data_IF_350689380718
#
_entry.id   IF_350689380718
#
_cell.length_a   1.000
_cell.length_b   1.000
_cell.length_c   1.000
_cell.angle_alpha   90.00
_cell.angle_beta   90.00
_cell.angle_gamma   90.00
#
_symmetry.space_group_name_H-M   'P 1'
#
loop_
_entity.id
_entity.type
_entity.pdbx_description
1 polymer ?
#
# COMPACT_ATOMS: atom_id res chain seq x y z
N UNK A 1 -1.42 3.42 11.47
CA UNK A 1 -2.05 4.69 10.14
C UNK A 1 -3.37 4.25 10.20
N UNK A 2 -4.22 3.27 10.63
CA UNK A 2 -5.39 3.44 10.55
C UNK A 2 -6.55 4.27 11.21
N UNK A 3 -6.10 5.01 12.54
CA UNK A 3 -7.04 5.65 13.16
C UNK A 3 -6.29 7.34 12.80
N UNK A 4 -5.46 7.74 11.83
CA UNK A 4 -4.65 9.15 11.23
C UNK A 4 -5.99 9.27 10.40
N UNK A 5 -6.75 8.63 9.96
CA UNK A 5 -7.61 8.59 8.92
C UNK A 5 -9.35 8.78 8.84
N UNK A 6 -9.44 8.85 10.35
CA UNK A 6 -10.97 8.56 10.69
C UNK A 6 -11.19 10.06 11.09
N UNK A 7 -10.30 10.83 11.36
CA UNK A 7 -11.02 12.44 12.28
C UNK A 7 -10.28 13.58 11.47
N UNK A 8 -10.37 13.80 10.18
CA UNK A 8 -10.27 15.16 9.52
C UNK A 8 -11.22 15.12 8.07
N UNK A 9 -11.99 15.76 8.53
CA UNK A 9 -12.70 16.77 7.17
C UNK A 9 -12.45 16.50 6.01
N UNK A 10 -13.63 16.18 5.20
CA UNK A 10 -13.51 15.50 3.57
C UNK A 10 -12.93 16.98 2.26
N UNK A 11 -12.57 17.94 3.43
CA UNK A 11 -11.96 18.99 2.66
C UNK A 11 -10.40 19.12 2.51
N UNK A 12 -9.72 18.17 3.28
CA UNK A 12 -8.48 17.56 3.32
C UNK A 12 -7.36 16.85 2.68
N UNK A 13 -7.40 16.96 1.33
CA UNK A 13 -6.74 15.69 1.10
C UNK A 13 -5.27 15.36 1.17
N UNK A 14 -4.88 15.78 2.22
CA UNK A 14 -3.12 15.26 2.59
C UNK A 14 -2.46 14.92 3.66
N UNK A 15 -2.96 13.38 4.24
CA UNK A 15 -2.48 12.69 4.88
C UNK A 15 -0.91 11.97 4.32
N UNK A 16 -0.73 11.40 2.46
CA UNK A 16 0.21 11.25 2.18
C UNK A 16 1.34 12.42 1.35
N UNK A 17 0.79 13.71 1.44
CA UNK A 17 1.35 15.18 1.40
C UNK A 17 2.47 16.04 1.81
N UNK A 18 1.64 15.52 3.07
CA UNK A 18 2.28 16.85 4.20
C UNK A 18 3.29 15.91 4.69
N UNK A 19 4.09 14.62 4.34
CA UNK A 19 5.11 14.10 4.57
C UNK A 19 5.89 14.29 4.06
N UNK A 20 5.89 14.76 2.99
CA UNK A 20 6.95 15.10 1.86
C UNK A 20 7.07 16.50 1.82
N UNK A 21 6.52 17.70 2.43
CA UNK A 21 6.72 19.01 2.74
C UNK A 21 7.77 19.06 4.01
N UNK A 22 7.77 17.69 4.97
CA UNK A 22 8.41 18.09 6.32
C UNK A 22 9.84 17.66 6.76
N UNK A 23 10.45 16.91 5.12
CA UNK A 23 11.47 16.65 5.29
C UNK A 23 12.55 17.38 4.53
N UNK A 24 12.97 18.40 4.59
CA UNK A 24 13.95 19.34 4.08
C UNK A 24 15.44 18.71 4.26
N UNK A 25 15.89 17.07 4.81
CA UNK A 25 16.82 17.09 4.71
C UNK A 25 16.61 15.17 4.34
N UNK A 26 17.08 14.72 3.38
CA UNK A 26 16.61 13.88 2.72
C UNK A 26 14.93 13.13 2.53
N UNK A 27 14.21 13.81 2.05
CA UNK A 27 12.75 13.19 1.73
C UNK A 27 12.54 11.92 1.58
N UNK A 28 13.09 10.86 0.45
CA UNK A 28 13.06 9.87 0.23
C UNK A 28 13.37 8.70 1.26
N UNK A 29 14.85 9.07 2.13
CA UNK A 29 14.88 8.41 3.25
C UNK A 29 13.83 8.34 4.24
N UNK A 30 13.19 9.14 4.49
CA UNK A 30 12.24 9.35 5.59
C UNK A 30 10.72 8.71 5.50
N UNK A 31 10.60 8.70 4.19
CA UNK A 31 9.05 8.63 3.45
C UNK A 31 9.30 6.91 3.46
N UNK A 32 10.66 6.46 2.78
CA UNK A 32 11.21 5.03 2.92
C UNK A 32 10.69 3.99 4.05
N UNK A 33 11.50 5.26 4.78
CA UNK A 33 11.53 4.44 6.46
C UNK A 33 10.05 4.54 7.14
N UNK A 34 9.32 5.49 6.99
CA UNK A 34 7.86 5.15 7.31
C UNK A 34 7.21 4.26 6.71
N UNK A 35 7.11 3.75 5.12
CA UNK A 35 6.70 2.95 4.46
C UNK A 35 7.37 1.23 5.34
N UNK A 36 8.53 1.40 5.48
CA UNK A 36 9.03 0.10 6.71
C UNK A 36 8.68 -0.05 7.49
N UNK A 37 8.34 0.68 8.09
CA UNK A 37 7.33 0.63 9.55
C UNK A 37 6.16 0.18 9.08
N UNK A 38 5.41 0.39 8.69
CA UNK A 38 4.41 0.22 7.90
C UNK A 38 4.41 -1.64 7.63
N UNK A 39 5.25 -1.91 6.84
CA UNK A 39 5.67 -3.65 7.02
C UNK A 39 5.93 -4.15 7.77
N UNK A 40 6.44 -3.73 8.87
CA UNK A 40 6.96 -4.30 10.06
C UNK A 40 5.86 -4.15 10.52
N UNK A 41 5.15 -3.66 11.37
CA UNK A 41 3.61 -3.41 11.80
C UNK A 41 2.98 -4.77 11.29
N UNK A 42 3.00 -4.68 9.74
CA UNK A 42 2.18 -6.10 9.00
C UNK A 42 2.63 -7.39 9.20
N UNK A 43 3.97 -7.62 9.36
CA UNK A 43 4.90 -8.83 9.91
C UNK A 43 4.63 -9.17 11.45
N UNK A 44 4.34 -7.74 12.18
CA UNK A 44 4.42 -8.39 13.79
C UNK A 44 2.79 -8.47 14.10
N UNK A 45 2.08 -8.02 13.21
CA UNK A 45 0.56 -8.09 13.68
C UNK A 45 -0.33 -9.29 13.32
N UNK A 46 0.43 -10.04 12.92
CA UNK A 46 -0.63 -11.44 11.90
C UNK A 46 0.39 -12.22 13.29
N UNK A 47 1.82 -12.32 13.68
CA UNK A 47 2.57 -13.27 14.61
C UNK A 47 1.60 -13.09 15.64
N UNK A 48 1.30 -11.79 16.26
CA UNK A 48 0.54 -11.50 17.73
C UNK A 48 -0.45 -12.03 17.88
N UNK A 49 -1.32 -11.69 16.55
CA UNK A 49 -3.00 -12.43 16.12
C UNK A 49 -3.26 -13.60 16.72
N UNK A 50 -2.12 -14.49 15.43
CA UNK A 50 -2.06 -16.14 15.06
C UNK A 50 -2.24 -16.96 16.72
N UNK A 51 -1.23 -16.26 17.66
CA UNK A 51 -0.82 -16.23 19.25
C UNK A 51 -1.96 -16.29 20.30
N UNK A 52 -2.69 -15.11 19.82
CA UNK A 52 -4.16 -14.73 20.49
C UNK A 52 -5.28 -15.77 20.41
N UNK A 53 -5.06 -16.11 19.12
CA UNK A 53 -6.24 -17.29 18.45
C UNK A 53 -6.21 -18.28 18.89
N UNK A 54 -4.82 -18.72 19.54
CA UNK A 54 -4.80 -20.23 20.19
C UNK A 54 -5.50 -20.09 21.66
N UNK A 55 -5.77 -18.79 21.94
CA UNK A 55 -6.35 -18.80 23.73
C UNK A 55 -7.38 -19.04 23.58
N UNK A 56 -8.10 -18.90 25.11
CA UNK A 56 -9.52 -19.41 24.94
C UNK A 56 -10.27 -17.95 25.39
N UNK A 57 -9.00 -16.63 25.56
CA UNK A 57 -9.21 -15.36 25.83
C UNK A 57 -9.10 -14.54 24.45
N UNK A 58 -9.25 -15.01 23.40
CA UNK A 58 -8.87 -14.73 22.14
C UNK A 58 -9.20 -12.83 21.76
N UNK A 59 -10.07 -12.39 22.63
CA UNK A 59 -10.33 -10.95 22.58
C UNK A 59 -9.58 -9.86 23.40
N UNK A 60 -8.59 -10.61 24.70
CA UNK A 60 -7.70 -9.83 25.30
C UNK A 60 -6.58 -9.03 24.04
N UNK A 61 -6.79 -9.75 22.48
CA UNK A 61 -5.90 -9.03 21.47
C UNK A 61 -6.38 -7.46 21.32
N UNK A 62 -7.63 -7.29 21.28
CA UNK A 62 -8.40 -5.67 21.13
C UNK A 62 -7.66 -4.92 22.15
N UNK A 63 -7.38 -5.52 23.37
CA UNK A 63 -7.40 -4.57 24.14
C UNK A 63 -5.99 -4.21 24.43
N UNK A 64 -4.48 -5.36 23.71
CA UNK A 64 -3.71 -4.67 23.37
C UNK A 64 -3.71 -3.87 21.97
N UNK A 65 -3.99 -4.00 21.15
CA UNK A 65 -4.30 -3.25 20.42
C UNK A 65 -5.24 -2.07 20.84
N UNK A 66 -5.99 -1.55 21.61
CA UNK A 66 -6.48 -0.37 21.81
C UNK A 66 -5.02 0.12 22.77
N UNK A 67 -4.11 -0.16 23.58
CA UNK A 67 -3.26 -0.13 24.72
C UNK A 67 -1.99 0.76 23.26
N UNK A 68 -1.87 0.16 22.44
CA UNK A 68 -0.78 0.58 21.30
C UNK A 68 -1.30 1.15 20.94
N UNK A 69 -3.03 1.56 20.95
CA UNK A 69 -3.15 3.09 20.01
C UNK A 69 -3.42 4.15 20.46
N UNK A 70 -4.07 3.87 21.92
CA UNK A 70 -3.37 5.02 23.08
C UNK A 70 -2.61 5.02 23.10
N UNK A 71 -1.04 4.31 23.70
CA UNK A 71 0.06 4.66 23.46
C UNK A 71 0.55 5.94 22.11
N UNK A 72 0.32 5.20 21.30
CA UNK A 72 0.81 5.68 19.65
C UNK A 72 0.07 6.83 19.67
N UNK A 73 -1.25 7.45 20.40
CA UNK A 73 -1.89 8.48 19.91
C UNK A 73 -1.10 9.75 21.30
N UNK A 74 -0.94 8.98 22.35
CA UNK A 74 -0.42 10.04 23.20
C UNK A 74 0.86 10.50 22.94
N UNK A 75 1.76 9.52 22.27
CA UNK A 75 3.23 10.10 21.89
C UNK A 75 2.89 11.14 20.88
N UNK A 76 1.93 10.82 19.60
CA UNK A 76 1.59 12.24 18.69
C UNK A 76 1.23 13.48 19.40
N UNK A 77 0.14 13.45 20.17
CA UNK A 77 0.20 14.67 21.32
C UNK A 77 1.13 15.19 21.52
N UNK A 78 2.25 14.15 22.37
CA UNK A 78 3.18 14.86 23.41
C UNK A 78 4.17 15.59 22.47
N UNK A 79 4.64 14.89 21.23
CA UNK A 79 5.59 15.01 19.83
C UNK A 79 5.26 16.54 18.92
N UNK A 80 3.98 16.67 18.59
CA UNK A 80 3.19 17.55 18.05
C UNK A 80 2.33 18.67 19.08
N UNK A 81 2.41 18.50 19.92
CA UNK A 81 1.62 19.46 21.45
C UNK A 81 0.69 19.99 20.81
N UNK A 82 -0.59 19.35 20.25
CA UNK A 82 -1.19 20.32 19.41
C UNK A 82 -0.78 21.35 18.86
N UNK A 83 -0.27 21.36 17.97
CA UNK A 83 0.55 22.48 17.40
C UNK A 83 -0.27 21.91 16.14
N UNK A 84 -0.68 23.46 15.28
CA UNK A 84 -1.34 23.70 13.68
C UNK A 84 -0.07 23.21 12.60
N UNK A 85 -0.54 22.69 12.01
CA UNK A 85 0.01 22.07 10.44
C UNK A 85 1.25 23.15 10.25
N UNK A 86 0.59 24.41 10.22
CA UNK A 86 1.63 25.44 9.66
C UNK A 86 2.59 26.16 10.57
N UNK A 87 1.91 25.46 12.36
CA UNK A 87 3.44 25.92 12.86
C UNK A 87 4.33 25.16 13.63
N UNK A 88 4.08 23.21 12.85
CA UNK A 88 4.74 22.51 12.35
C UNK A 88 5.62 22.87 11.61
N UNK A 89 5.48 22.69 10.44
CA UNK A 89 5.28 22.98 8.84
C UNK A 89 6.10 23.73 8.57
N UNK A 90 5.78 25.21 9.41
CA UNK A 90 6.52 26.26 8.96
C UNK A 90 5.96 26.58 7.10
N UNK A 91 4.83 26.47 6.58
CA UNK A 91 3.89 26.20 5.72
C UNK A 91 3.25 27.82 5.77
N UNK A 92 2.81 28.74 4.33
CA UNK A 92 2.23 29.73 4.59
C UNK A 92 0.90 29.66 5.19
N UNK A 93 0.34 30.12 6.15
CA UNK A 93 -0.94 30.23 6.32
C UNK A 93 -1.83 30.31 4.50
N UNK A 94 -2.96 29.85 4.52
CA UNK A 94 -4.00 29.72 3.03
C UNK A 94 -4.36 31.10 2.97
N UNK A 95 -4.13 32.16 2.41
CA UNK A 95 -5.01 33.24 2.11
C UNK A 95 -5.86 33.09 0.89
N UNK A 96 -6.49 33.87 1.05
CA UNK A 96 -7.59 33.73 -0.28
C UNK A 96 -7.07 33.62 -1.51
N UNK A 97 -6.07 34.10 -1.70
CA UNK A 97 -5.19 34.53 -3.08
C UNK A 97 -4.52 32.81 -3.35
N UNK A 98 -4.03 32.20 -2.25
CA UNK A 98 -3.51 30.83 -2.22
C UNK A 98 -4.81 29.66 -2.84
N UNK A 99 -6.20 30.00 -2.03
CA UNK A 99 -7.12 28.98 -2.41
C UNK A 99 -7.64 28.93 -3.89
N UNK A 100 -7.49 29.61 -4.58
CA UNK A 100 -7.53 30.14 -5.85
C UNK A 100 -6.90 29.69 -6.41
N UNK A 101 -5.39 29.75 -6.03
CA UNK A 101 -4.46 28.74 -6.77
C UNK A 101 -4.23 27.30 -6.54
N UNK A 102 -4.75 27.27 -5.20
CA UNK A 102 -4.85 25.58 -5.18
C UNK A 102 -6.24 24.70 -5.67
N UNK A 103 -7.50 25.40 -6.34
CA UNK A 103 -8.62 25.24 -6.54
C UNK A 103 -7.79 25.01 -8.66
N UNK A 104 -6.68 26.09 -8.85
CA UNK A 104 -5.82 25.33 -9.69
C UNK A 104 -5.32 24.72 -10.22
N UNK A 105 -4.76 24.06 -9.08
CA UNK A 105 -3.50 23.05 -8.68
C UNK A 105 -4.23 22.19 -9.13
N UNK A 106 -5.68 21.62 -8.74
CA UNK A 106 -6.08 20.72 -8.59
C UNK A 106 -7.07 20.18 -9.34
N UNK A 107 -7.57 21.26 -10.03
CA UNK A 107 -8.06 20.97 -11.39
C UNK A 107 -6.74 20.45 -12.42
N UNK A 108 -5.71 21.08 -12.54
CA UNK A 108 -4.54 20.65 -13.25
C UNK A 108 -4.55 19.35 -12.56
N UNK A 109 -4.53 18.42 -11.32
CA UNK A 109 -3.91 17.45 -11.06
C UNK A 109 -5.41 15.97 -11.91
N UNK A 110 -6.59 16.81 -11.74
CA UNK A 110 -7.75 16.04 -11.98
C UNK A 110 -7.43 15.59 -13.73
N UNK A 111 -6.97 16.99 -14.46
CA UNK A 111 -6.79 17.03 -15.95
C UNK A 111 -5.88 15.92 -16.28
N UNK A 112 -4.78 15.95 -16.13
CA UNK A 112 -3.55 14.93 -16.16
C UNK A 112 -4.01 13.62 -15.87
N UNK A 113 -4.23 13.12 -17.53
CA UNK A 113 -4.28 11.47 -17.23
C UNK A 113 -3.37 10.96 -17.10
N UNK A 114 -1.59 11.16 -17.05
CA UNK A 114 -1.30 10.60 -16.36
C UNK A 114 -0.77 10.61 -14.94
N UNK A 115 -0.95 11.53 -13.87
CA UNK A 115 -1.85 10.95 -12.64
C UNK A 115 -2.98 10.07 -12.35
N UNK A 116 -3.87 10.39 -13.21
CA UNK A 116 -5.33 9.37 -13.14
C UNK A 116 -4.49 7.94 -13.18
N UNK A 117 -3.91 7.65 -14.58
CA UNK A 117 -3.46 6.35 -14.56
C UNK A 117 -2.49 5.80 -13.34
N UNK A 118 -1.91 6.56 -13.06
CA UNK A 118 -0.78 6.32 -12.05
C UNK A 118 -1.77 6.19 -10.55
N UNK A 119 -3.08 6.53 -10.18
CA UNK A 119 -4.37 6.95 -9.46
C UNK A 119 -4.71 5.50 -9.49
N UNK A 120 -4.95 4.81 -10.81
CA UNK A 120 -5.66 3.97 -10.87
C UNK A 120 -4.67 2.38 -11.11
N UNK A 121 -3.51 2.62 -11.29
CA UNK A 121 -2.64 1.70 -10.66
C UNK A 121 -2.80 1.32 -8.85
N UNK A 122 -2.05 2.67 -8.47
CA UNK A 122 -2.23 2.09 -7.34
C UNK A 122 -3.65 1.93 -6.42
N UNK A 123 -4.74 2.03 -7.08
CA UNK A 123 -6.24 1.60 -6.36
C UNK A 123 -6.28 0.08 -6.65
N UNK A 124 -5.27 -0.34 -7.68
CA UNK A 124 -5.83 -1.90 -8.14
C UNK A 124 -4.37 -2.89 -7.35
N UNK A 125 -3.52 -2.04 -7.21
CA UNK A 125 -2.21 -2.11 -6.32
C UNK A 125 -2.54 -2.62 -4.91
N UNK A 126 -2.89 -1.54 -4.43
CA UNK A 126 -2.95 -0.91 -2.82
C UNK A 126 -4.41 -2.86 -2.42
N UNK A 127 -5.25 -2.13 -3.42
CA UNK A 127 -6.44 -3.56 -3.27
C UNK A 127 -5.92 -4.35 -3.64
N UNK A 128 -4.83 -4.96 -4.51
CA UNK A 128 -4.12 -6.18 -4.57
C UNK A 128 -3.91 -6.98 -3.18
N UNK A 129 -3.32 -5.93 -2.85
CA UNK A 129 -1.94 -6.07 -1.41
C UNK A 129 -3.06 -6.49 -0.61
N UNK A 130 -3.35 -5.46 0.16
CA UNK A 130 -4.87 -6.25 1.08
C UNK A 130 -5.47 -7.18 0.65
N UNK A 131 -6.34 -7.66 -0.55
CA UNK A 131 -6.89 -8.53 -0.58
C UNK A 131 -6.49 -9.66 -0.32
N UNK A 132 -4.71 -9.78 -0.70
CA UNK A 132 -4.08 -10.67 -0.67
C UNK A 132 -3.81 -11.17 1.29
N UNK A 133 -3.40 -9.96 1.43
CA UNK A 133 -3.13 -10.03 3.07
C UNK A 133 -4.36 -10.09 4.07
N UNK A 134 -5.41 -9.90 3.32
CA UNK A 134 -6.75 -9.53 4.35
C UNK A 134 -7.39 -11.17 3.95
N UNK A 135 -7.57 -11.92 2.65
CA UNK A 135 -7.83 -13.28 2.65
C UNK A 135 -7.21 -14.67 2.32
N UNK A 136 -5.70 -14.18 2.35
CA UNK A 136 -4.87 -15.75 2.06
C UNK A 136 -4.90 -16.33 3.84
N UNK A 137 -5.13 -16.15 4.71
CA UNK A 137 -5.55 -17.16 6.03
C UNK A 137 -6.96 -17.55 6.05
N UNK A 138 -8.00 -17.12 5.40
CA UNK A 138 -9.30 -17.77 5.09
C UNK A 138 -9.57 -19.03 4.25
N UNK A 139 -8.35 -18.28 2.73
CA UNK A 139 -8.41 -19.45 1.82
C UNK A 139 -7.21 -20.40 2.21
N UNK A 140 -6.26 -20.34 3.05
CA UNK A 140 -5.77 -21.59 3.35
C UNK A 140 -6.57 -22.66 4.93
N UNK A 141 -7.45 -21.78 5.55
CA UNK A 141 -8.27 -22.61 6.67
C UNK A 141 -9.36 -22.87 5.45
N UNK A 142 -10.01 -22.58 5.21
CA UNK A 142 -11.29 -23.41 4.57
C UNK A 142 -10.65 -24.13 3.00
N UNK A 143 -9.81 -23.72 2.29
CA UNK A 143 -9.58 -24.51 0.96
C UNK A 143 -8.68 -25.64 0.86
N UNK A 144 -7.57 -25.01 1.97
CA UNK A 144 -6.22 -25.71 2.28
C UNK A 144 -6.36 -26.55 3.46
N UNK A 145 -7.51 -26.54 4.52
CA UNK A 145 -7.66 -27.39 5.73
C UNK A 145 -6.41 -26.94 6.72
N UNK A 146 -6.17 -26.10 6.01
CA UNK A 146 -5.12 -25.08 7.96
C UNK A 146 -5.99 -25.40 8.68
N UNK A 147 -4.96 -25.28 9.87
CA UNK A 147 -5.40 -24.57 11.43
C UNK A 147 -5.11 -23.71 11.76
N UNK A 148 -5.03 -23.14 13.11
CA UNK A 148 -5.16 -22.45 14.02
C UNK A 148 -3.43 -21.45 13.34
N UNK A 149 -2.35 -22.60 12.92
CA UNK A 149 -1.41 -21.93 12.11
C UNK A 149 -1.34 -20.62 10.91
N UNK A 150 -2.44 -21.12 10.26
CA UNK A 150 -2.21 -20.45 9.04
C UNK A 150 -2.57 -18.77 9.12
N UNK A 151 -2.32 -18.29 10.02
CA UNK A 151 -1.99 -16.88 10.08
C UNK A 151 -0.50 -16.18 9.83
N UNK A 152 0.36 -17.15 10.09
CA UNK A 152 1.92 -17.13 10.17
C UNK A 152 2.26 -17.12 8.09
N UNK A 153 1.01 -17.38 7.30
CA UNK A 153 1.25 -17.42 6.20
C UNK A 153 1.22 -15.78 5.75
N UNK A 154 0.23 -15.13 6.20
CA UNK A 154 -0.11 -13.35 6.31
C UNK A 154 1.22 -12.70 6.72
N UNK A 155 1.92 -13.14 7.98
CA UNK A 155 3.17 -12.74 8.19
C UNK A 155 4.18 -13.21 7.37
N UNK A 156 4.11 -14.44 6.53
CA UNK A 156 5.37 -14.58 5.43
C UNK A 156 4.81 -13.68 4.34
N UNK A 157 3.66 -12.82 4.10
CA UNK A 157 3.46 -12.18 3.02
C UNK A 157 3.81 -10.31 3.17
N UNK A 158 3.51 -10.12 4.57
CA UNK A 158 4.55 -8.95 4.89
C UNK A 158 5.40 -8.83 5.20
N UNK A 159 6.07 -9.92 5.50
CA UNK A 159 7.72 -10.05 5.88
C UNK A 159 8.20 -9.84 4.48
N UNK A 160 7.98 -10.68 3.33
CA UNK A 160 8.14 -10.37 2.43
C UNK A 160 8.34 -9.46 1.70
N UNK A 161 7.25 -8.96 1.91
CA UNK A 161 6.67 -6.87 1.12
C UNK A 161 7.57 -6.16 1.83
N UNK A 162 8.20 -6.65 3.35
CA UNK A 162 9.13 -5.45 3.93
C UNK A 162 10.30 -5.89 3.38
N UNK A 163 10.86 -7.26 3.25
CA UNK A 163 12.24 -7.24 2.63
C UNK A 163 12.23 -7.33 1.38
N UNK A 164 11.19 -7.29 0.65
CA UNK A 164 11.08 -6.87 -0.74
C UNK A 164 11.34 -5.37 -1.23
N UNK A 165 10.85 -4.28 -0.51
CA UNK A 165 10.97 -3.02 -0.68
C UNK A 165 12.42 -2.75 -0.49
N UNK A 166 13.54 -3.25 0.26
CA UNK A 166 15.01 -2.77 0.86
C UNK A 166 15.49 -3.70 0.02
N UNK A 167 15.20 -5.28 -0.02
CA UNK A 167 16.52 -6.17 -0.59
C UNK A 167 16.32 -6.00 -2.18
N UNK A 168 15.40 -5.87 -3.17
CA UNK A 168 15.43 -5.93 -4.44
C UNK A 168 15.72 -4.41 -4.91
N UNK A 169 15.89 -3.27 -4.31
CA UNK A 169 16.62 -2.03 -4.56
C UNK A 169 17.63 -2.26 -5.79
N UNK A 170 18.27 -3.13 -5.41
CA UNK A 170 19.67 -3.09 -6.74
C UNK A 170 19.18 -3.65 -8.23
N UNK A 171 18.11 -4.56 -8.14
CA UNK A 171 17.77 -5.36 -8.84
C UNK A 171 16.73 -4.15 -9.97
N UNK A 172 15.97 -3.65 -8.58
CA UNK A 172 15.11 -2.06 -9.81
C UNK A 172 16.72 -1.42 -10.55
N UNK A 173 17.60 -0.59 -9.80
CA UNK A 173 18.44 -0.10 -10.59
C UNK A 173 18.74 -0.90 -11.97
N UNK A 174 19.49 -2.06 -11.72
CA UNK A 174 19.82 -2.92 -12.72
C UNK A 174 18.97 -3.32 -13.98
N UNK A 175 17.77 -3.80 -13.65
CA UNK A 175 17.02 -3.77 -14.69
C UNK A 175 16.41 -3.10 -15.12
N UNK A 176 15.86 -1.96 -14.36
CA UNK A 176 14.84 -0.21 -14.92
C UNK A 176 14.01 -0.50 -14.20
N UNK A 177 13.06 0.25 -13.53
CA UNK A 177 12.00 0.71 -13.09
C UNK A 177 10.90 0.12 -13.51
N UNK A 178 10.88 0.43 -15.55
CA UNK A 178 9.91 0.01 -16.21
C UNK A 178 9.62 -1.58 -16.28
N UNK A 179 10.47 -2.23 -16.31
CA UNK A 179 10.50 -3.56 -17.16
C UNK A 179 10.26 -4.24 -15.81
N UNK A 180 10.90 -3.55 -14.66
CA UNK A 180 10.81 -5.00 -13.21
C UNK A 180 9.06 -4.83 -12.79
N UNK A 181 8.91 -4.06 -12.67
CA UNK A 181 7.02 -4.34 -12.67
C UNK A 181 6.48 -5.35 -13.71
N UNK A 182 6.98 -5.33 -15.11
CA UNK A 182 6.58 -6.67 -15.52
C UNK A 182 6.76 -8.05 -15.02
N UNK A 183 8.17 -7.67 -14.64
CA UNK A 183 8.89 -9.03 -14.22
C UNK A 183 8.37 -9.34 -12.77
N UNK A 184 7.71 -8.70 -12.23
CA UNK A 184 7.46 -8.96 -10.56
C UNK A 184 5.96 -9.39 -10.78
N UNK A 185 5.19 -8.78 -11.97
CA UNK A 185 3.79 -9.22 -11.84
C UNK A 185 3.27 -10.07 -12.37
N UNK A 186 4.41 -10.75 -13.76
CA UNK A 186 4.51 -12.46 -14.43
C UNK A 186 4.93 -13.29 -13.28
N UNK A 187 5.92 -12.80 -12.80
CA UNK A 187 6.61 -13.38 -11.59
C UNK A 187 5.25 -13.63 -10.44
N UNK A 188 4.75 -13.07 -9.67
CA UNK A 188 3.42 -12.87 -8.79
C UNK A 188 2.50 -14.01 -9.53
N UNK A 189 1.62 -13.51 -10.73
CA UNK A 189 0.86 -14.48 -11.09
C UNK A 189 1.44 -16.10 -11.67
N UNK A 190 2.12 -16.20 -11.87
CA UNK A 190 2.76 -17.32 -11.68
C UNK A 190 2.93 -17.98 -10.59
N UNK A 191 3.39 -17.62 -9.62
CA UNK A 191 2.96 -17.96 -8.00
C UNK A 191 2.00 -18.17 -7.00
N UNK A 192 0.77 -17.45 -7.80
CA UNK A 192 -0.20 -17.42 -7.64
C UNK A 192 -1.34 -18.52 -8.37
N UNK A 193 -0.43 -19.08 -9.33
CA UNK A 193 -0.92 -19.86 -10.16
C UNK A 193 -0.33 -21.30 -9.46
N UNK A 194 0.77 -21.32 -8.82
CA UNK A 194 1.10 -22.32 -8.13
C UNK A 194 0.38 -22.89 -6.88
N UNK A 195 0.08 -21.53 -5.98
CA UNK A 195 -0.57 -21.42 -5.23
C UNK A 195 -2.28 -21.60 -5.41
N UNK A 196 -2.96 -21.64 -6.90
CA UNK A 196 -4.00 -22.19 -6.98
C UNK A 196 -4.02 -23.79 -6.97
N UNK A 197 -2.56 -23.93 -7.95
CA UNK A 197 -3.10 -25.73 -8.24
C UNK A 197 -2.34 -26.69 -7.64
N UNK A 198 -1.21 -26.30 -6.60
CA UNK A 198 -0.76 -27.31 -5.88
C UNK A 198 -1.12 -27.10 -4.24
N UNK A 199 -2.20 -27.74 -3.77
CA UNK A 199 -2.05 -28.05 -2.76
C UNK A 199 -1.27 -28.88 -0.95
N UNK A 200 -0.50 -27.64 -1.37
CA UNK A 200 0.49 -27.67 -0.47
C UNK A 200 0.54 -26.56 0.71
N UNK A 201 0.54 -26.80 1.68
CA UNK A 201 0.33 -25.88 2.93
C UNK A 201 1.94 -24.90 2.81
N UNK A 202 3.06 -25.58 2.88
CA UNK A 202 4.50 -25.34 3.03
C UNK A 202 4.40 -24.40 1.79
N UNK A 203 4.11 -24.99 0.68
CA UNK A 203 4.48 -24.71 -0.47
C UNK A 203 3.42 -23.17 -0.82
N UNK A 204 2.50 -23.05 -0.48
CA UNK A 204 1.72 -21.92 -0.70
C UNK A 204 2.26 -21.25 1.06
N UNK A 205 2.52 -21.23 1.79
CA UNK A 205 3.14 -20.16 2.79
C UNK A 205 4.40 -19.30 1.97
N UNK A 206 5.74 -20.22 1.31
CA UNK A 206 6.54 -19.92 0.57
C UNK A 206 6.15 -19.30 -0.75
N UNK A 207 5.36 -19.72 -1.49
CA UNK A 207 4.62 -19.14 -2.80
C UNK A 207 4.39 -17.38 -2.46
N UNK A 208 3.32 -17.36 -0.86
CA UNK A 208 2.59 -16.12 -1.06
C UNK A 208 3.74 -15.31 0.01
N UNK A 209 4.92 -15.75 0.74
CA UNK A 209 5.57 -14.93 1.18
C UNK A 209 6.59 -14.33 -0.03
N UNK A 210 6.81 -15.23 -1.42
CA UNK A 210 7.53 -14.68 -2.58
C UNK A 210 6.83 -13.59 -3.50
N UNK A 211 5.41 -13.46 -3.39
CA UNK A 211 4.65 -12.71 -3.97
C UNK A 211 4.69 -11.53 -3.32
N UNK A 212 4.72 -11.30 -1.81
CA UNK A 212 4.99 -10.47 -0.88
C UNK A 212 5.67 -9.50 -1.66
N UNK A 213 7.21 -10.55 -1.36
CA UNK A 213 8.38 -10.09 -1.78
C UNK A 213 8.53 -9.34 -3.14
N UNK A 214 7.59 -9.33 -4.03
CA UNK A 214 7.37 -9.06 -5.48
C UNK A 214 6.92 -7.80 -5.54
N UNK A 215 6.01 -7.96 -4.53
CA UNK A 215 5.38 -6.89 -4.66
C UNK A 215 5.38 -5.21 -3.86
N UNK A 216 6.45 -5.74 -3.04
CA UNK A 216 7.13 -4.66 -1.97
C UNK A 216 7.62 -3.50 -2.55
N UNK A 217 8.58 -3.68 -3.68
CA UNK A 217 8.78 -2.59 -4.92
C UNK A 217 8.18 -1.95 -5.51
N UNK A 218 6.90 -2.39 -5.81
CA UNK A 218 5.82 -1.11 -6.71
C UNK A 218 5.41 0.09 -6.26
N UNK A 219 5.24 -0.17 -5.17
CA UNK A 219 4.60 1.46 -4.54
C UNK A 219 6.04 2.13 -4.09
N UNK A 220 7.14 2.11 -3.66
CA UNK A 220 8.07 3.30 -3.88
C UNK A 220 8.37 3.39 -5.51
N UNK A 221 8.46 2.47 -6.69
CA UNK A 221 8.79 2.96 -7.84
C UNK A 221 7.73 3.47 -8.65
N UNK A 222 6.02 3.40 -8.10
CA UNK A 222 5.17 4.18 -8.32
C UNK A 222 5.48 5.96 -8.00
N UNK A 223 5.90 6.17 -6.84
CA UNK A 223 6.05 7.27 -6.10
C UNK A 223 7.41 8.31 -6.83
N UNK A 224 8.42 7.18 -7.49
CA UNK A 224 9.13 7.35 -8.23
C UNK A 224 8.58 7.91 -9.50
N UNK A 225 8.31 7.13 -9.77
CA UNK A 225 7.58 7.65 -11.50
C UNK A 225 6.17 8.59 -11.35
N UNK A 226 5.37 8.97 -10.18
CA UNK A 226 5.18 10.16 -10.73
C UNK A 226 6.04 11.58 -10.08
N UNK A 227 7.15 11.47 -9.05
CA UNK A 227 8.18 12.59 -9.04
C UNK A 227 8.95 12.59 -10.41
N UNK A 228 8.96 11.85 -11.87
CA UNK A 228 9.51 12.27 -12.71
C UNK A 228 8.80 12.74 -13.82
N UNK A 229 7.37 12.45 -13.96
CA UNK A 229 6.32 12.41 -15.12
C UNK A 229 6.00 13.90 -14.58
N UNK A 230 5.46 14.09 -12.85
CA UNK A 230 4.74 15.36 -12.18
C UNK A 230 5.56 16.91 -12.50
N UNK A 231 5.13 17.33 -12.74
CA UNK A 231 5.71 18.99 -12.19
C UNK A 231 5.52 18.91 -11.11
N UNK A 232 6.56 19.70 -10.31
CA UNK A 232 7.00 20.00 -8.82
C UNK A 232 6.10 20.98 -8.49
N UNK A 233 4.65 21.73 -9.39
CA UNK A 233 4.09 22.86 -8.69
C UNK A 233 2.79 21.50 -7.90
N UNK A 234 2.63 20.67 -9.08
CA UNK A 234 1.72 19.57 -8.58
C UNK A 234 1.46 18.20 -7.74
N UNK A 235 3.31 17.97 -7.35
CA UNK A 235 3.63 16.58 -7.17
C UNK A 235 2.90 16.76 -6.01
N UNK A 236 3.37 17.37 -5.06
CA UNK A 236 2.67 16.82 -3.46
C UNK A 236 0.56 16.78 -3.67
N UNK A 237 0.03 17.35 -4.34
CA UNK A 237 -1.32 17.22 -4.58
C UNK A 237 -1.47 16.14 -5.28
N UNK A 238 -0.64 15.45 -6.31
CA UNK A 238 -0.93 14.56 -7.15
C UNK A 238 -0.63 12.93 -6.26
N UNK A 239 0.69 13.10 -5.52
CA UNK A 239 1.10 12.08 -4.86
C UNK A 239 -0.28 11.93 -3.92
N UNK A 240 -0.62 12.88 -3.24
CA UNK A 240 -1.80 13.12 -2.25
C UNK A 240 -3.10 11.81 -2.43
N UNK A 241 -3.22 12.48 -4.19
CA UNK A 241 -4.70 12.17 -4.68
C UNK A 241 -4.29 11.00 -4.89
N UNK A 242 -3.13 10.22 -5.55
CA UNK A 242 -2.55 8.69 -5.85
C UNK A 242 -2.92 8.16 -4.85
N UNK A 243 -2.56 8.46 -3.28
CA UNK A 243 -2.21 7.64 -2.43
C UNK A 243 -3.66 7.70 -1.77
N UNK A 244 -4.66 8.69 -1.92
CA UNK A 244 -5.86 8.84 -1.08
C UNK A 244 -6.84 7.57 -2.11
N UNK A 245 -6.44 7.83 -3.66
CA UNK A 245 -7.65 6.73 -4.36
C UNK A 245 -7.08 5.34 -4.37
N UNK A 246 -5.84 5.20 -4.30
CA UNK A 246 -4.38 3.54 -3.44
C UNK A 246 -5.67 3.13 -2.75
N UNK A 247 -5.69 3.94 -1.21
CA UNK A 247 -6.46 3.49 -0.34
C UNK A 247 -7.96 2.97 -0.23
N UNK A 248 -8.60 3.87 -1.12
CA UNK A 248 -9.95 3.44 -1.40
C UNK A 248 -10.06 2.44 -2.20
N UNK A 249 -9.05 2.04 -2.98
CA UNK A 249 -9.12 0.37 -3.74
C UNK A 249 -8.54 -0.55 -2.26
N UNK A 250 -8.05 -0.27 -1.14
CA UNK A 250 -7.99 -0.88 -0.21
C UNK A 250 -9.53 -2.02 0.03
N UNK A 251 -10.39 -0.82 0.45
CA UNK A 251 -11.69 -1.40 1.03
C UNK A 251 -12.46 -1.83 -0.15
N UNK A 252 -12.65 -1.69 -1.61
CA UNK A 252 -13.33 -2.35 -2.77
C UNK A 252 -13.07 -3.97 -3.02
N UNK A 253 -12.08 -4.10 -3.08
CA UNK A 253 -11.45 -5.03 -3.74
C UNK A 253 -11.64 -6.54 -2.65
N UNK A 254 -11.21 -5.87 -1.60
CA UNK A 254 -11.81 -7.18 -0.23
C UNK A 254 -13.54 -7.66 0.19
N UNK A 255 -13.74 -6.15 -0.01
CA UNK A 255 -15.41 -6.40 -0.19
C UNK A 255 -16.09 -6.86 -1.37
N UNK A 256 -15.09 -6.85 -2.47
CA UNK A 256 -15.49 -7.54 -3.78
C UNK A 256 -15.61 -9.23 -3.61
N UNK A 257 -14.28 -9.56 -3.13
CA UNK A 257 -13.84 -10.97 -2.53
C UNK A 257 -14.76 -11.50 -1.78
N UNK A 258 -14.77 -10.70 -0.38
CA UNK A 258 -15.95 -11.25 -0.19
C UNK A 258 -17.23 -11.51 -0.06
N UNK A 259 -18.27 -11.00 -1.46
CA UNK A 259 -18.93 -10.82 -2.15
C UNK A 259 -19.23 -12.27 -3.28
N UNK A 260 -18.29 -12.51 -4.36
CA UNK A 260 -17.99 -13.26 -4.67
C UNK A 260 -17.62 -15.18 -3.61
N UNK A 261 -17.09 -14.83 -2.92
CA UNK A 261 -16.57 -16.11 -1.98
C UNK A 261 -17.99 -16.55 -0.98
N UNK A 262 -18.84 -15.31 -0.71
CA UNK A 262 -20.09 -16.12 -0.21
C UNK A 262 -20.90 -17.34 -1.32
N UNK A 263 -20.98 -16.58 -2.72
CA UNK A 263 -21.38 -17.05 -3.54
C UNK A 263 -21.20 -18.46 -4.29
N UNK A 264 -19.65 -18.31 -4.59
CA UNK A 264 -19.05 -18.89 -5.18
C UNK A 264 -17.67 -19.71 -4.27
N UNK A 265 -17.51 -19.69 -3.27
CA UNK A 265 -16.50 -19.73 -2.50
C UNK A 265 -15.08 -19.29 -2.37
N UNK A 266 -14.40 -19.13 -1.39
CA UNK A 266 -12.68 -18.66 -1.40
C UNK A 266 -11.95 -19.15 -2.16
N UNK A 267 -12.44 -20.26 -3.70
CA UNK A 267 -11.86 -20.59 -4.19
C UNK A 267 -11.21 -19.41 -5.05
N UNK A 268 -12.56 -18.77 -5.59
CA UNK A 268 -12.69 -17.30 -6.59
C UNK A 268 -11.52 -16.21 -6.14
N UNK A 269 -10.95 -15.91 -4.83
CA UNK A 269 -9.86 -15.32 -4.86
C UNK A 269 -8.33 -15.48 -5.68
N UNK A 270 -7.86 -16.94 -5.93
CA UNK A 270 -6.97 -16.87 -6.73
C UNK A 270 -7.73 -16.31 -8.39
N UNK A 271 -8.43 -16.65 -8.86
CA UNK A 271 -8.54 -16.14 -10.39
C UNK A 271 -8.91 -14.75 -10.16
N UNK A 272 -9.18 -13.94 -9.11
CA UNK A 272 -9.82 -12.71 -8.86
C UNK A 272 -8.27 -11.78 -8.84
N UNK A 273 -7.18 -12.41 -8.06
CA UNK A 273 -5.76 -12.22 -8.02
C UNK A 273 -5.02 -12.10 -9.33
N UNK A 274 -5.02 -13.14 -10.30
CA UNK A 274 -4.33 -12.92 -11.35
C UNK A 274 -5.24 -12.24 -12.21
N UNK A 275 -6.38 -11.69 -11.73
CA UNK A 275 -6.98 -10.70 -12.86
C UNK A 275 -6.80 -9.53 -12.22
N UNK A 276 -6.51 -9.08 -11.30
CA UNK A 276 -6.18 -7.75 -10.92
C UNK A 276 -4.31 -7.46 -10.96
N UNK A 277 -3.41 -8.15 -10.85
CA UNK A 277 -2.33 -8.22 -11.45
C UNK A 277 -2.28 -8.25 -13.10
N UNK A 278 -3.20 -8.61 -13.72
CA UNK A 278 -3.06 -8.58 -15.46
C UNK A 278 -3.57 -7.25 -15.75
N UNK A 279 -4.84 -6.85 -14.63
CA UNK A 279 -4.97 -5.51 -15.00
C UNK A 279 -3.61 -4.38 -14.65
N UNK A 280 -2.60 -4.87 -13.52
CA UNK A 280 -1.58 -3.99 -12.98
C UNK A 280 -0.83 -3.86 -14.77
N UNK A 281 -0.73 -4.85 -14.75
CA UNK A 281 0.31 -5.15 -16.43
C UNK A 281 -0.19 -3.99 -17.43
N UNK A 282 -1.48 -4.31 -17.24
CA UNK A 282 -2.25 -3.28 -18.82
C UNK A 282 -2.14 -1.90 -18.25
N UNK A 283 -2.42 -1.26 -17.28
CA UNK A 283 -2.20 -0.10 -17.09
C UNK A 283 -1.61 0.23 -16.82
N UNK A 284 0.11 -0.59 -16.60
CA UNK A 284 1.57 -0.02 -16.76
C UNK A 284 2.31 -0.04 -18.14
N UNK A 285 1.25 -0.61 -18.93
CA UNK A 285 1.74 -0.52 -20.42
C UNK A 285 1.17 0.87 -20.75
N UNK A 286 -0.11 1.07 -20.53
CA UNK A 286 -0.56 2.63 -20.80
C UNK A 286 0.21 3.88 -19.90
N UNK A 287 0.42 3.60 -19.18
CA UNK A 287 1.24 4.59 -18.38
C UNK A 287 2.19 5.47 -18.51
N UNK A 288 2.66 6.71 -18.78
CA UNK A 288 3.53 7.30 -19.63
C UNK A 288 5.08 6.83 -19.61
N UNK A 289 5.91 6.44 -20.41
CA UNK A 289 7.42 6.40 -19.96
C UNK A 289 7.50 8.32 -19.74
N UNK A 290 7.90 8.62 -18.82
CA UNK A 290 8.28 10.18 -18.54
C UNK A 290 9.00 10.40 -19.72
N UNK A 291 8.72 11.36 -20.19
CA UNK A 291 9.76 12.19 -21.02
C UNK A 291 11.05 12.32 -20.33
N UNK A 292 12.28 12.12 -20.52
CA UNK A 292 13.84 12.37 -19.90
C UNK A 292 13.51 14.15 -20.29
N UNK A 293 13.68 14.58 -18.87
CA UNK A 293 13.65 15.99 -18.82
C UNK A 293 15.34 16.32 -20.22
N UNK A 294 14.48 17.00 -21.07
CA UNK A 294 15.33 18.16 -21.81
C UNK A 294 15.52 18.94 -21.10
N UNK A 295 17.01 19.65 -20.38
CA UNK A 295 17.35 20.45 -19.83
C UNK A 295 16.52 21.60 -20.32
N UNK A 296 16.03 22.28 -19.51
CA UNK A 296 16.08 23.61 -19.72
C UNK A 296 16.92 24.30 -18.76
#
# INVERSE_FOLDING_TARGET
MALVGTHLNPGSGLPSGVLFEYTKINPSAKIGLLHASYGVGGFIAPLIATQFAQLPRWSFHYLCSLGIALLNSSVLLFVFRLRRLHEVTGAPEMNAGSLQNAGSRYKDIFISRAVQLLALFAWVYVGTEVTIGGWIVTFIIEVRGGGSSAGYISSGFFGGLTLGRVGLLWVNRKVGERRVIYIYCLLAIGLELVVWLVPNIIGNALAVSFVGLLLGPMYPILIHTISTIVPRRILTGSIGWVASFGQAGSAVFPFMTGALAQKYGVRVLQPLLIGMMSVLIVIWIVVPSGSQRRGD
#
